data_IF_638642358081
#
_entry.id   IF_638642358081
#
_cell.length_a   1.000
_cell.length_b   1.000
_cell.length_c   1.000
_cell.angle_alpha   90.00
_cell.angle_beta   90.00
_cell.angle_gamma   90.00
#
_symmetry.space_group_name_H-M   'P 1'
#
loop_
_entity.id
_entity.type
_entity.pdbx_description
1 polymer ?
#
# COMPACT_ATOMS: atom_id res chain seq x y z
N UNK A 1 7.50 -0.90 3.26
CA UNK A 1 7.34 -2.32 2.85
C UNK A 1 8.53 -3.01 4.01
N UNK A 2 8.40 -3.85 4.83
CA UNK A 2 8.97 -4.03 5.72
C UNK A 2 8.84 -5.98 5.74
N UNK A 3 10.07 -6.20 5.33
CA UNK A 3 9.93 -7.56 5.34
C UNK A 3 9.11 -8.80 4.40
N UNK A 4 8.78 -8.05 3.39
CA UNK A 4 7.69 -8.61 2.42
C UNK A 4 6.52 -8.80 2.54
N UNK A 5 6.14 -7.12 3.91
CA UNK A 5 4.54 -6.51 4.47
C UNK A 5 4.48 -5.55 4.95
N UNK A 6 3.19 -5.15 5.23
CA UNK A 6 3.09 -3.83 6.25
C UNK A 6 4.16 -4.29 7.18
N UNK A 7 3.90 -2.98 7.36
CA UNK A 7 5.01 -2.76 9.00
C UNK A 7 4.15 -3.56 9.83
N UNK A 8 5.17 -3.92 11.30
CA UNK A 8 3.93 -4.61 12.34
C UNK A 8 2.70 -3.82 13.10
N UNK A 9 2.97 -2.43 13.25
CA UNK A 9 1.92 -2.03 13.86
C UNK A 9 0.53 -1.71 12.54
N UNK A 10 1.10 -1.70 11.48
CA UNK A 10 0.05 -1.38 10.40
C UNK A 10 -0.99 -2.76 10.32
N UNK A 11 -0.05 -4.35 10.70
CA UNK A 11 -0.35 -5.60 10.26
C UNK A 11 -1.56 -5.41 11.64
N UNK A 12 -0.75 -5.12 13.01
CA UNK A 12 -1.86 -5.33 14.22
C UNK A 12 -2.84 -4.52 14.12
N UNK A 13 -2.86 -3.26 13.19
CA UNK A 13 -4.19 -1.94 13.29
C UNK A 13 -5.30 -2.66 12.43
N UNK A 14 -4.58 -3.27 11.47
CA UNK A 14 -5.57 -3.90 10.44
C UNK A 14 -6.26 -5.04 10.62
N UNK A 15 -5.49 -6.37 11.38
CA UNK A 15 -6.42 -7.28 12.02
C UNK A 15 -7.31 -7.34 13.34
N UNK A 16 -6.91 -5.69 13.80
CA UNK A 16 -8.01 -5.39 15.22
C UNK A 16 -9.03 -4.90 14.10
N UNK A 17 -8.67 -4.33 13.22
CA UNK A 17 -9.68 -2.98 12.55
C UNK A 17 -10.94 -4.26 11.57
N UNK A 18 -10.32 -5.11 11.23
CA UNK A 18 -11.24 -5.64 10.09
C UNK A 18 -11.60 -7.00 10.81
N UNK A 19 -11.27 -7.95 11.70
CA UNK A 19 -11.43 -9.47 11.95
C UNK A 19 -13.05 -9.11 12.79
N UNK A 20 -12.99 -8.56 13.66
CA UNK A 20 -14.98 -8.01 13.98
C UNK A 20 -15.89 -8.13 12.79
N UNK A 21 -15.33 -7.63 12.06
CA UNK A 21 -16.41 -7.55 10.65
C UNK A 21 -16.79 -8.72 10.08
N UNK A 22 -15.48 -10.12 10.11
CA UNK A 22 -15.76 -10.71 8.87
C UNK A 22 -16.64 -12.22 9.85
N UNK A 23 -17.26 -12.89 9.31
CA UNK A 23 -18.13 -13.81 9.44
C UNK A 23 -17.61 -15.50 8.63
N UNK A 24 -17.95 -16.07 9.16
CA UNK A 24 -17.83 -17.67 8.74
C UNK A 24 -19.18 -18.13 8.22
N UNK A 25 -19.72 -17.34 7.45
CA UNK A 25 -20.91 -17.61 6.55
C UNK A 25 -20.59 -18.26 5.23
N UNK A 26 -21.05 -19.10 4.25
CA UNK A 26 -20.91 -18.99 2.80
C UNK A 26 -20.16 -17.85 2.49
N UNK A 27 -19.18 -17.63 1.52
CA UNK A 27 -18.50 -16.38 0.89
C UNK A 27 -18.06 -15.22 1.92
N UNK A 28 -17.91 -15.63 2.98
CA UNK A 28 -17.45 -14.68 4.20
C UNK A 28 -18.19 -13.18 4.16
N UNK A 29 -19.38 -13.76 4.47
CA UNK A 29 -19.97 -12.09 4.21
C UNK A 29 -19.83 -11.45 5.45
N UNK A 30 -19.77 -9.77 5.66
CA UNK A 30 -19.06 -8.50 6.61
C UNK A 30 -20.23 -8.79 6.74
N UNK A 31 -20.23 -8.42 8.27
CA UNK A 31 -21.32 -7.71 9.30
C UNK A 31 -21.11 -6.19 9.61
N UNK A 32 -20.34 -5.41 8.66
CA UNK A 32 -19.66 -4.13 8.62
C UNK A 32 -21.29 -3.47 8.04
N UNK A 33 -21.82 -2.58 9.19
CA UNK A 33 -23.43 -2.00 8.46
C UNK A 33 -23.06 -0.73 7.49
N UNK A 34 -21.90 -1.09 7.09
CA UNK A 34 -22.13 0.34 5.79
C UNK A 34 -21.00 -0.41 4.85
N UNK A 35 -20.52 0.98 4.05
CA UNK A 35 -19.19 0.66 2.98
C UNK A 35 -18.52 1.92 3.37
N UNK A 36 -17.23 1.87 3.36
CA UNK A 36 -16.30 2.50 3.20
C UNK A 36 -14.98 3.16 1.60
N UNK A 37 -14.64 4.08 1.53
CA UNK A 37 -14.06 4.58 0.55
C UNK A 37 -12.88 3.82 0.64
N UNK A 38 -12.12 3.38 0.32
CA UNK A 38 -10.87 3.24 0.88
C UNK A 38 -9.64 2.77 0.00
N UNK A 39 -8.53 3.77 0.76
CA UNK A 39 -7.35 3.68 -0.56
C UNK A 39 -6.22 3.09 0.67
N UNK A 40 -5.22 2.18 -0.41
CA UNK A 40 -4.43 1.36 0.34
C UNK A 40 -2.99 2.37 -0.63
N UNK A 41 -2.00 2.97 0.13
CA UNK A 41 -1.02 3.41 -0.39
C UNK A 41 0.39 2.11 -0.06
N UNK A 42 0.81 1.60 -0.72
CA UNK A 42 2.21 1.13 -0.33
C UNK A 42 3.67 2.07 -0.97
N UNK A 43 4.33 2.24 -0.45
CA UNK A 43 5.78 2.39 -0.45
C UNK A 43 6.99 1.51 -0.03
N UNK A 44 7.81 1.27 -1.43
CA UNK A 44 8.77 0.58 -1.18
C UNK A 44 10.04 0.91 -1.93
N UNK A 45 11.21 0.36 -1.74
CA UNK A 45 12.65 0.78 -2.51
C UNK A 45 12.88 -0.34 -3.42
N UNK A 46 11.93 -1.47 -3.71
CA UNK A 46 12.05 -1.97 -4.74
C UNK A 46 11.67 -1.58 -5.93
N UNK A 47 12.12 -1.42 -6.95
CA UNK A 47 11.57 -1.43 -8.45
C UNK A 47 10.08 -2.47 -9.33
N UNK A 48 9.25 -1.89 -9.59
CA UNK A 48 7.86 -2.71 -10.25
C UNK A 48 8.38 -3.67 -10.50
N UNK A 49 9.08 -3.85 -11.77
CA UNK A 49 9.23 -4.92 -12.29
C UNK A 49 9.79 -6.18 -11.22
N UNK A 50 10.25 -5.68 -10.52
CA UNK A 50 11.02 -6.74 -9.09
C UNK A 50 9.67 -7.23 -8.08
N UNK A 51 8.39 -6.39 -8.25
CA UNK A 51 6.90 -7.08 -7.06
C UNK A 51 6.74 -8.33 -7.14
N UNK A 52 6.98 -8.75 -8.33
CA UNK A 52 6.30 -9.79 -8.27
C UNK A 52 7.44 -11.46 -8.26
N UNK A 53 9.06 -11.39 -8.32
CA UNK A 53 9.84 -12.21 -7.58
C UNK A 53 9.57 -11.91 -6.76
N UNK A 54 9.46 -10.91 -5.55
CA UNK A 54 9.10 -10.71 -4.23
C UNK A 54 8.24 -11.40 -3.74
N UNK A 55 7.03 -11.28 -4.51
CA UNK A 55 5.50 -12.04 -4.43
C UNK A 55 5.11 -10.96 -3.81
N UNK A 56 5.33 -9.64 -3.35
CA UNK A 56 4.37 -8.62 -3.29
C UNK A 56 3.34 -8.06 -3.64
N UNK A 57 2.89 -8.63 -5.14
CA UNK A 57 2.01 -8.03 -5.90
C UNK A 57 0.73 -9.04 -5.05
N UNK A 58 1.38 -10.49 -4.51
CA UNK A 58 0.05 -11.53 -4.07
C UNK A 58 -0.16 -10.43 -2.61
N UNK A 59 1.08 -10.04 -1.61
CA UNK A 59 0.46 -9.71 -0.77
C UNK A 59 -0.06 -8.42 -0.55
N UNK A 60 -0.15 -7.27 -1.41
CA UNK A 60 -1.19 -6.68 -1.57
C UNK A 60 -2.38 -6.53 -1.94
N UNK A 61 -2.20 -7.61 -2.88
CA UNK A 61 -3.86 -8.13 -3.19
C UNK A 61 -4.78 -9.02 -2.16
N UNK A 62 -3.70 -9.27 -1.11
CA UNK A 62 -4.45 -10.24 -0.04
C UNK A 62 -5.15 -9.07 1.15
N UNK A 63 -4.38 -7.80 1.68
CA UNK A 63 -4.93 -6.97 2.35
C UNK A 63 -6.06 -5.96 1.51
N UNK A 64 -5.94 -6.08 0.12
CA UNK A 64 -6.96 -5.10 -0.70
C UNK A 64 -8.06 -6.34 -0.88
N UNK A 65 -8.01 -7.45 -1.01
CA UNK A 65 -9.20 -7.96 -0.91
C UNK A 65 -10.10 -8.23 0.54
N UNK A 66 -8.99 -8.46 1.68
CA UNK A 66 -9.79 -8.14 2.81
C UNK A 66 -9.81 -7.24 2.90
N UNK A 67 -9.61 -5.82 2.57
CA UNK A 67 -10.52 -4.72 3.04
C UNK A 67 -11.36 -4.40 2.01
N UNK A 68 -11.68 -5.06 1.07
CA UNK A 68 -12.59 -4.86 -0.04
C UNK A 68 -14.01 -5.79 0.34
N UNK A 69 -13.58 -6.77 0.84
CA UNK A 69 -14.74 -7.90 1.34
C UNK A 69 -15.28 -7.17 2.95
N UNK A 70 -14.75 -6.74 3.41
CA UNK A 70 -15.10 -6.16 4.75
C UNK A 70 -16.05 -4.43 4.57
N UNK A 71 -15.35 -3.76 3.75
CA UNK A 71 -15.61 -2.36 3.75
C UNK A 71 -16.45 -2.25 2.32
N UNK A 72 -16.20 -2.97 1.39
CA UNK A 72 -16.86 -2.84 -0.28
C UNK A 72 -16.17 -2.91 -1.12
N UNK A 73 -14.83 -1.90 -0.79
CA UNK A 73 -13.56 -1.39 -2.33
C UNK A 73 -12.92 -1.48 -1.00
N UNK A 74 -11.64 -0.88 -2.12
CA UNK A 74 -10.34 -0.45 -1.99
C UNK A 74 -9.12 -0.23 -2.80
N UNK A 75 -9.04 0.96 -3.27
CA UNK A 75 -8.03 1.04 -4.35
C UNK A 75 -6.57 0.85 -3.78
N UNK A 76 -5.86 0.64 -4.62
CA UNK A 76 -4.36 0.40 -4.35
C UNK A 76 -3.33 1.52 -5.10
N UNK A 77 -2.30 2.12 -4.63
CA UNK A 77 -1.77 3.06 -4.82
C UNK A 77 -0.07 2.46 -4.55
N UNK A 78 0.98 2.08 -5.45
CA UNK A 78 2.46 1.61 -4.78
C UNK A 78 3.18 2.66 -6.09
N UNK A 79 3.92 3.08 -4.96
CA UNK A 79 5.04 4.10 -4.77
C UNK A 79 6.24 2.95 -4.66
N UNK A 80 7.03 2.74 -6.12
CA UNK A 80 8.12 2.01 -6.02
C UNK A 80 9.31 2.60 -5.87
N UNK A 81 10.56 1.79 -5.73
CA UNK A 81 11.98 2.29 -5.95
C UNK A 81 12.62 3.64 -5.49
N UNK A 82 11.64 3.70 -4.18
CA UNK A 82 11.86 4.53 -3.21
C UNK A 82 13.45 5.02 -3.07
N UNK A 83 13.85 6.27 -2.87
CA UNK A 83 14.82 6.79 -2.28
C UNK A 83 14.51 6.58 -0.70
N UNK A 84 15.11 5.47 0.24
CA UNK A 84 15.60 5.05 1.05
C UNK A 84 15.85 5.81 2.02
N UNK A 85 17.13 6.15 1.81
CA UNK A 85 18.28 7.10 3.14
C UNK A 85 18.06 8.66 2.51
N UNK A 86 18.16 9.50 3.85
CA UNK A 86 18.40 10.47 3.09
C UNK A 86 20.28 10.59 2.98
N UNK A 87 21.06 10.29 3.31
CA UNK A 87 22.30 9.89 2.66
C UNK A 87 22.47 8.38 3.18
N UNK A 88 23.23 7.69 1.86
CA UNK A 88 23.58 6.18 1.35
C UNK A 88 24.82 6.37 2.18
N UNK A 89 25.50 6.82 2.27
CA UNK A 89 26.89 7.28 2.85
C UNK A 89 27.31 6.64 3.99
N UNK A 90 25.88 6.52 4.97
CA UNK A 90 25.96 6.32 6.28
C UNK A 90 25.38 5.07 6.41
N UNK A 91 24.77 4.15 5.26
CA UNK A 91 24.67 2.90 5.14
C UNK A 91 25.17 2.23 4.33
N UNK A 92 25.82 0.54 4.71
CA UNK A 92 25.94 -0.33 3.94
C UNK A 92 24.97 -0.77 3.37
N UNK A 93 24.98 -0.50 1.70
CA UNK A 93 23.79 -0.42 0.68
C UNK A 93 23.98 -1.06 -0.56
N UNK A 94 24.70 -1.60 -0.86
CA UNK A 94 25.67 -1.67 -2.04
C UNK A 94 24.36 -2.45 -3.08
N UNK A 95 23.29 -3.20 -2.72
CA UNK A 95 22.75 -3.30 -3.82
C UNK A 95 21.56 -2.60 -4.55
N UNK A 96 21.66 -0.99 -3.85
CA UNK A 96 21.30 -0.12 -4.90
C UNK A 96 22.10 1.07 -5.08
N UNK A 97 21.91 1.62 -6.43
CA UNK A 97 22.48 2.64 -6.93
C UNK A 97 21.79 3.99 -6.42
N UNK A 98 22.11 4.56 -5.86
CA UNK A 98 21.79 5.78 -4.69
C UNK A 98 21.66 6.90 -5.93
N UNK A 99 22.70 7.47 -6.52
CA UNK A 99 22.45 8.41 -7.88
C UNK A 99 21.20 8.14 -8.47
N UNK A 100 20.70 7.13 -8.91
CA UNK A 100 19.76 6.40 -9.55
C UNK A 100 18.43 6.75 -8.76
N UNK A 101 18.75 6.03 -7.26
CA UNK A 101 17.48 6.36 -6.56
C UNK A 101 17.10 7.68 -6.52
N UNK A 102 18.33 8.36 -6.52
CA UNK A 102 18.28 10.05 -6.11
C UNK A 102 17.29 10.91 -7.55
N UNK A 103 17.56 10.66 -8.54
CA UNK A 103 17.12 10.98 -9.38
C UNK A 103 15.55 10.23 -9.80
N UNK A 104 15.46 9.26 -9.46
CA UNK A 104 13.74 8.65 -9.75
C UNK A 104 13.23 9.57 -8.49
N UNK A 105 13.76 9.63 -7.45
CA UNK A 105 12.70 10.56 -6.44
C UNK A 105 12.61 12.37 -6.99
N UNK A 106 13.73 12.46 -7.86
CA UNK A 106 13.23 14.23 -8.64
C UNK A 106 12.73 13.89 -9.60
N UNK A 107 12.88 12.89 -10.38
CA UNK A 107 11.51 12.94 -11.91
C UNK A 107 10.25 12.24 -11.35
N UNK A 108 9.94 11.54 -10.43
CA UNK A 108 8.79 10.12 -10.68
C UNK A 108 8.12 10.27 -8.96
N UNK A 109 8.58 10.53 -8.02
CA UNK A 109 7.96 10.99 -6.97
C UNK A 109 7.42 12.02 -6.87
N UNK A 110 7.48 12.81 -7.40
CA UNK A 110 6.14 14.45 -7.85
C UNK A 110 4.82 13.41 -7.93
N UNK A 111 5.62 13.00 -9.15
CA UNK A 111 3.86 12.20 -9.59
C UNK A 111 3.11 11.18 -8.97
N UNK A 112 4.01 10.31 -7.83
CA UNK A 112 3.51 10.11 -7.24
C UNK A 112 2.61 10.62 -6.11
N UNK A 113 3.38 11.24 -5.60
CA UNK A 113 2.48 12.24 -4.71
C UNK A 113 0.89 13.10 -5.29
N UNK A 114 0.93 13.23 -6.86
CA UNK A 114 0.15 13.81 -7.29
C UNK A 114 -1.29 12.46 -7.39
N UNK A 115 -0.22 11.26 -7.60
CA UNK A 115 -1.74 10.29 -7.97
C UNK A 115 -2.02 9.79 -6.25
N UNK A 116 -1.02 9.87 -5.27
CA UNK A 116 -2.35 9.68 -3.91
C UNK A 116 -3.31 11.04 -3.81
N UNK A 117 -2.27 12.27 -4.44
CA UNK A 117 -3.74 13.30 -3.91
C UNK A 117 -4.80 13.10 -4.47
N UNK A 118 -4.72 12.47 -6.41
CA UNK A 118 -6.07 12.83 -6.63
C UNK A 118 -6.71 11.14 -6.43
N UNK A 119 -6.05 10.27 -5.53
CA UNK A 119 -6.97 9.13 -4.91
C UNK A 119 -7.47 9.91 -3.70
N UNK A 120 -7.04 10.60 -3.21
CA UNK A 120 -7.74 11.25 -1.75
C UNK A 120 -9.02 11.51 -2.21
N UNK A 121 -8.96 13.13 -3.35
CA UNK A 121 -10.12 13.61 -3.51
C UNK A 121 -11.10 12.45 -4.62
N UNK A 122 -10.51 11.88 -4.91
CA UNK A 122 -11.73 10.65 -5.73
C UNK A 122 -12.64 9.79 -4.10
N UNK A 123 -11.55 9.28 -2.97
CA UNK A 123 -12.01 8.87 -1.96
C UNK A 123 -12.93 10.20 -1.51
N UNK A 124 -13.16 11.32 -1.03
CA UNK A 124 -13.40 12.28 -0.27
C UNK A 124 -15.07 12.81 -1.89
N UNK A 125 -14.74 12.73 -2.69
CA UNK A 125 -15.71 12.92 -3.29
C UNK A 125 -16.83 11.87 -3.15
N UNK A 126 -16.05 10.66 -3.56
CA UNK A 126 -17.45 9.40 -3.36
C UNK A 126 -17.85 8.80 -2.03
N UNK A 127 -17.97 9.67 -1.33
CA UNK A 127 -18.45 9.94 0.46
C UNK A 127 -19.31 10.58 0.46
N UNK A 128 -19.23 11.92 -0.35
CA UNK A 128 -20.67 12.42 0.44
C UNK A 128 -22.32 12.18 -0.56
N UNK A 129 -22.05 10.33 -0.80
CA UNK A 129 -23.38 10.00 -1.47
C UNK A 129 -23.59 8.59 -0.52
#
# INVERSE_FOLDING_TARGET
MYFGSETGEMRSFLERLLFPFLTYTPDYASIFPGRLRIGLVYTMNIPEQSLPSFGYDKTFAATQRTLSRIFGNCELLLSTDTYQFSDYSEYLSTCFDAEAKKKRREDVFPDDCRRAFELGEKLAAAAKG
#
